data_IF_316979163675
#
_entry.id   IF_316979163675
#
_cell.length_a   1.000
_cell.length_b   1.000
_cell.length_c   1.000
_cell.angle_alpha   90.00
_cell.angle_beta   90.00
_cell.angle_gamma   90.00
#
_symmetry.space_group_name_H-M   'P 1'
#
loop_
_entity.id
_entity.type
_entity.pdbx_description
1 polymer ?
#
# COMPACT_ATOMS: atom_id res chain seq x y z
N UNK A 1 -19.45 7.99 5.54
CA UNK A 1 -18.78 7.61 4.42
C UNK A 1 -19.54 7.77 3.15
N UNK A 2 -19.53 8.19 2.49
CA UNK A 2 -20.45 9.36 1.23
C UNK A 2 -20.86 7.94 0.23
N UNK A 3 -22.10 7.78 -0.09
CA UNK A 3 -22.41 6.56 -1.27
C UNK A 3 -21.66 6.17 -2.62
N UNK A 4 -21.71 5.36 -2.78
CA UNK A 4 -21.16 4.65 -4.04
C UNK A 4 -21.16 5.61 -5.51
N UNK A 5 -20.50 5.85 -5.85
CA UNK A 5 -20.52 7.13 -6.97
C UNK A 5 -19.99 8.99 -6.76
N UNK A 6 -20.11 8.79 -5.43
CA UNK A 6 -19.89 9.78 -4.63
C UNK A 6 -18.96 10.50 -5.33
N UNK A 7 -17.43 10.25 -5.86
CA UNK A 7 -16.23 10.65 -6.07
C UNK A 7 -14.97 10.24 -5.22
N UNK A 8 -15.00 9.13 -4.12
CA UNK A 8 -14.53 9.38 -3.14
C UNK A 8 -12.94 8.66 -3.63
N UNK A 9 -13.04 7.59 -4.66
CA UNK A 9 -11.53 7.45 -5.07
C UNK A 9 -11.39 8.47 -6.24
N UNK A 10 -12.17 9.12 -6.65
CA UNK A 10 -11.51 10.32 -7.77
C UNK A 10 -11.09 11.82 -6.57
N UNK A 11 -11.74 11.80 -5.29
CA UNK A 11 -11.18 13.23 -4.93
C UNK A 11 -9.25 12.24 -4.45
N UNK A 12 -9.26 10.83 -3.67
CA UNK A 12 -8.60 9.91 -3.47
C UNK A 12 -7.19 10.65 -4.67
N UNK A 13 -7.84 10.25 -5.67
CA UNK A 13 -6.54 10.02 -6.96
C UNK A 13 -5.81 11.24 -7.13
N UNK A 14 -7.36 12.62 -6.92
CA UNK A 14 -6.77 13.99 -7.17
C UNK A 14 -5.86 14.50 -6.05
N UNK A 15 -6.16 14.09 -4.30
CA UNK A 15 -5.33 14.05 -3.79
C UNK A 15 -3.46 13.70 -3.85
N UNK A 16 -3.73 12.40 -4.31
CA UNK A 16 -2.50 11.75 -4.49
C UNK A 16 -1.88 12.04 -5.80
N UNK A 17 -2.22 12.37 -6.43
CA UNK A 17 -1.71 13.11 -7.66
C UNK A 17 -1.52 11.83 -8.93
N UNK A 18 -2.71 10.86 -8.79
CA UNK A 18 -2.71 9.60 -9.98
C UNK A 18 -3.65 10.14 -10.94
N UNK A 19 -4.54 11.17 -10.66
CA UNK A 19 -5.60 11.82 -11.75
C UNK A 19 -5.05 12.50 -12.99
N UNK A 20 -5.02 12.02 -14.51
CA UNK A 20 -4.18 12.89 -15.31
C UNK A 20 -5.05 12.98 -16.12
N UNK A 21 -6.65 13.03 -15.61
CA UNK A 21 -7.59 14.01 -16.95
C UNK A 21 -8.29 14.92 -16.28
N UNK A 22 -9.77 15.46 -16.82
CA UNK A 22 -10.62 16.31 -16.00
C UNK A 22 -10.04 18.20 -15.21
N UNK A 23 -11.09 19.06 -14.84
CA UNK A 23 -10.28 20.09 -14.34
C UNK A 23 -10.05 19.83 -12.76
N UNK A 24 -8.77 20.22 -12.45
CA UNK A 24 -8.62 20.13 -11.19
C UNK A 24 -8.32 21.93 -10.71
N UNK A 25 -9.67 21.73 -10.01
CA UNK A 25 -9.33 23.71 -9.24
C UNK A 25 -9.22 23.48 -7.75
N UNK A 26 -8.22 24.25 -7.14
CA UNK A 26 -8.04 24.45 -6.06
C UNK A 26 -6.49 23.96 -5.59
N UNK A 27 -6.05 24.49 -3.89
CA UNK A 27 -5.06 24.26 -3.69
C UNK A 27 -4.61 23.29 -3.16
N UNK A 28 -3.73 22.15 -2.71
CA UNK A 28 -3.16 21.44 -2.03
C UNK A 28 -1.96 21.77 -1.37
N UNK A 29 -2.09 21.57 0.16
CA UNK A 29 -0.88 22.01 1.45
C UNK A 29 -0.44 20.50 1.89
N UNK A 30 0.97 19.98 2.06
CA UNK A 30 1.35 19.32 3.08
C UNK A 30 2.07 20.10 3.68
N UNK A 31 1.47 20.38 5.34
CA UNK A 31 2.46 20.32 6.32
C UNK A 31 2.58 21.95 6.33
N UNK A 32 1.89 22.75 5.87
CA UNK A 32 0.98 24.53 5.38
C UNK A 32 2.12 25.06 3.93
N UNK A 33 2.77 23.73 2.90
CA UNK A 33 3.49 24.09 1.76
C UNK A 33 2.54 23.02 0.72
N UNK A 34 2.82 24.03 -0.39
CA UNK A 34 2.16 23.61 -1.53
C UNK A 34 2.76 22.32 -1.95
N UNK A 35 2.13 21.46 -2.37
CA UNK A 35 1.99 20.19 -2.91
C UNK A 35 2.97 20.08 -4.18
N UNK A 36 4.22 19.33 -4.24
CA UNK A 36 5.05 19.32 -5.11
C UNK A 36 5.09 17.52 -5.99
N UNK A 37 4.00 17.78 -6.74
CA UNK A 37 4.11 16.32 -7.79
C UNK A 37 4.73 15.29 -7.74
N UNK A 38 6.05 15.63 -8.04
CA UNK A 38 7.68 15.20 -8.79
C UNK A 38 7.71 14.44 -7.38
N UNK A 39 7.85 15.49 -6.17
CA UNK A 39 8.28 14.79 -5.11
C UNK A 39 7.23 13.91 -4.17
N UNK A 40 6.12 14.07 -4.62
CA UNK A 40 5.20 13.66 -3.12
C UNK A 40 4.56 12.19 -3.91
N UNK A 41 5.08 11.75 -4.59
CA UNK A 41 5.07 10.23 -4.72
C UNK A 41 6.03 9.36 -4.21
N UNK A 42 7.03 9.69 -3.90
CA UNK A 42 8.22 9.63 -3.16
C UNK A 42 8.02 9.11 -1.72
N UNK A 43 7.29 10.39 -1.57
CA UNK A 43 6.69 10.46 0.29
C UNK A 43 5.14 9.54 0.65
N UNK A 44 4.66 9.42 -0.01
CA UNK A 44 3.03 8.79 -0.49
C UNK A 44 3.01 7.40 -0.35
N UNK A 45 2.76 6.57 -0.04
CA UNK A 45 1.82 4.90 0.02
C UNK A 45 0.51 5.21 -1.33
N UNK A 46 0.08 4.13 -1.85
CA UNK A 46 -1.05 4.37 -1.89
C UNK A 46 -1.69 3.04 -2.07
N UNK A 47 -2.60 2.29 -1.25
CA UNK A 47 -3.48 1.23 -1.42
C UNK A 47 -4.62 1.22 -2.22
N UNK A 48 -4.36 0.50 -3.37
CA UNK A 48 -5.51 0.74 -4.18
C UNK A 48 -6.95 -0.44 -3.77
N UNK A 49 -7.79 -0.21 -4.27
CA UNK A 49 -9.13 -1.10 -3.78
C UNK A 49 -8.59 -2.29 -4.44
N UNK A 50 -7.92 -2.72 -5.68
CA UNK A 50 -7.71 -4.31 -6.26
C UNK A 50 -6.13 -4.36 -5.61
N UNK A 51 -6.16 -5.40 -5.12
CA UNK A 51 -5.02 -5.87 -4.62
C UNK A 51 -4.14 -6.80 -5.79
N UNK A 52 -3.12 -6.30 -6.36
CA UNK A 52 -2.07 -6.81 -7.08
C UNK A 52 -1.03 -7.32 -7.09
N UNK A 53 -1.00 -8.74 -6.73
CA UNK A 53 0.72 -9.01 -6.61
C UNK A 53 0.81 -9.90 -7.19
N UNK A 54 2.32 -10.34 -7.29
CA UNK A 54 2.74 -11.93 -8.69
C UNK A 54 2.57 -12.59 -7.71
N UNK A 55 1.95 -14.05 -8.25
CA UNK A 55 1.26 -15.04 -7.85
C UNK A 55 2.53 -15.81 -7.09
N UNK A 56 3.46 -16.15 -8.08
CA UNK A 56 4.72 -17.13 -7.83
C UNK A 56 5.57 -16.35 -7.01
N UNK A 57 5.27 -15.31 -6.20
CA UNK A 57 6.53 -14.81 -5.22
C UNK A 57 5.78 -15.28 -3.70
N UNK A 58 7.09 -15.72 -2.37
CA UNK A 58 6.46 -15.10 -1.23
C UNK A 58 5.87 -14.06 -0.80
N UNK A 59 5.41 -14.26 0.59
CA UNK A 59 5.05 -12.71 1.36
C UNK A 59 6.25 -12.37 1.51
N UNK A 60 7.28 -12.93 1.79
CA UNK A 60 8.59 -11.81 2.08
C UNK A 60 9.12 -11.61 1.32
N UNK A 61 9.30 -12.45 0.01
CA UNK A 61 9.87 -11.41 -1.19
C UNK A 61 9.23 -10.92 -1.95
N UNK A 62 8.00 -10.07 -1.78
CA UNK A 62 6.97 -9.20 -1.93
C UNK A 62 7.42 -7.96 -1.50
N UNK A 63 7.85 -8.25 -0.08
CA UNK A 63 8.55 -6.81 0.88
C UNK A 63 9.57 -6.63 0.89
N UNK A 64 10.51 -7.59 0.46
CA UNK A 64 12.15 -7.67 -0.34
C UNK A 64 12.20 -6.75 -1.31
N UNK A 65 10.81 -6.88 -2.30
CA UNK A 65 11.79 -6.64 -3.57
C UNK A 65 10.91 -5.03 -3.51
N UNK A 66 9.51 -4.69 -2.71
CA UNK A 66 9.20 -3.42 -2.30
C UNK A 66 10.10 -2.66 -1.37
N UNK A 67 11.18 -3.35 -0.60
CA UNK A 67 11.77 -2.33 0.46
C UNK A 67 13.09 -2.25 -0.45
N UNK A 68 13.86 -3.09 -1.14
CA UNK A 68 15.20 -2.57 -2.34
C UNK A 68 14.31 -1.96 -3.08
N UNK A 69 13.55 -1.40 -3.78
CA UNK A 69 13.31 -0.31 -4.80
C UNK A 69 12.62 0.68 -4.56
N UNK A 70 12.25 0.79 -2.94
CA UNK A 70 11.69 2.33 -2.62
C UNK A 70 12.48 2.74 -1.06
N UNK A 71 13.15 2.22 -0.51
CA UNK A 71 14.17 2.53 0.69
C UNK A 71 15.74 2.60 -0.19
N UNK A 72 16.05 4.29 0.65
CA UNK A 72 17.37 4.74 0.16
C UNK A 72 18.47 3.54 -0.01
N UNK A 73 18.85 3.61 -0.45
CA UNK A 73 20.63 2.62 -0.42
C UNK A 73 21.23 2.70 0.19
N UNK A 74 21.22 3.86 1.52
CA UNK A 74 22.53 4.06 2.30
C UNK A 74 21.43 2.82 3.88
N UNK A 75 20.16 2.74 3.71
CA UNK A 75 19.62 1.69 4.68
C UNK A 75 20.78 -0.10 4.20
N UNK A 76 21.34 -0.02 5.52
CA UNK A 76 21.78 -1.34 5.41
C UNK A 76 20.42 -2.35 5.83
N UNK A 77 21.45 -4.16 4.65
CA UNK A 77 20.35 -4.94 4.52
C UNK A 77 19.85 -5.18 5.96
N UNK A 78 20.57 -5.29 7.12
CA UNK A 78 20.35 -5.74 8.34
C UNK A 78 19.21 -4.67 8.91
N UNK A 79 19.04 -3.58 8.63
CA UNK A 79 18.11 -2.29 8.80
C UNK A 79 16.72 -3.07 8.09
N UNK A 80 17.17 -3.03 6.85
CA UNK A 80 16.05 -3.41 6.21
C UNK A 80 14.66 -4.93 6.50
N UNK A 81 15.83 -5.65 6.68
CA UNK A 81 15.41 -7.27 7.04
C UNK A 81 14.45 -6.93 8.41
N UNK A 82 15.19 -6.03 9.21
CA UNK A 82 14.22 -5.80 10.56
C UNK A 82 13.35 -5.06 10.63
N UNK A 83 13.18 -4.01 9.36
CA UNK A 83 11.82 -3.05 8.88
C UNK A 83 10.80 -4.24 8.32
N UNK A 84 11.57 -5.30 7.62
CA UNK A 84 10.56 -6.34 6.86
C UNK A 84 9.10 -7.04 7.89
N UNK A 85 10.46 -7.54 8.83
CA UNK A 85 10.28 -8.35 10.04
C UNK A 85 8.99 -7.49 11.20
N UNK A 86 9.59 -6.13 11.56
CA UNK A 86 8.56 -5.16 12.41
C UNK A 86 7.05 -5.08 11.48
N UNK A 87 7.44 -4.33 9.94
CA UNK A 87 5.82 -4.79 9.46
C UNK A 87 4.92 -5.83 9.08
N UNK A 88 5.68 -7.36 9.07
CA UNK A 88 4.70 -8.32 8.76
C UNK A 88 4.23 -8.75 10.04
N UNK A 89 5.05 -8.00 11.35
CA UNK A 89 4.69 -8.09 12.45
C UNK A 89 3.18 -7.57 12.55
N UNK A 90 3.23 -6.16 12.49
CA UNK A 90 2.52 -4.70 12.20
C UNK A 90 1.07 -5.55 11.90
N UNK A 91 0.57 -6.35 10.31
CA UNK A 91 0.20 -6.77 9.55
C UNK A 91 -0.43 -7.98 10.00
N UNK A 92 0.17 -8.65 10.26
CA UNK A 92 0.00 -10.39 11.09
C UNK A 92 0.34 -11.20 10.40
N UNK A 93 1.36 -10.68 9.41
CA UNK A 93 1.70 -11.69 7.99
C UNK A 93 3.02 -12.74 8.38
N UNK A 94 3.50 -12.02 9.58
CA UNK A 94 4.34 -13.16 10.57
C UNK A 94 4.45 -14.48 9.68
N UNK A 95 3.33 -15.45 10.02
CA UNK A 95 3.02 -17.17 10.03
C UNK A 95 3.03 -17.35 8.58
N UNK A 96 2.79 -16.05 7.72
CA UNK A 96 2.75 -16.45 6.25
C UNK A 96 3.81 -15.85 5.45
N UNK A 97 5.06 -15.71 6.08
CA UNK A 97 6.56 -15.79 5.78
C UNK A 97 6.39 -15.96 4.14
N UNK A 98 6.32 -17.36 4.21
CA UNK A 98 6.66 -18.42 3.13
C UNK A 98 5.77 -18.63 2.28
N UNK A 99 5.01 -18.40 2.70
CA UNK A 99 3.84 -18.94 1.72
C UNK A 99 4.05 -18.20 0.47
N UNK A 100 3.55 -18.72 -0.58
CA UNK A 100 3.22 -18.20 -1.91
C UNK A 100 1.59 -17.13 -1.69
N UNK A 101 1.97 -16.17 -2.68
CA UNK A 101 0.74 -15.10 -2.99
C UNK A 101 -0.24 -15.73 -3.56
N UNK A 102 0.32 -16.51 -4.95
CA UNK A 102 -1.11 -17.57 -5.21
C UNK A 102 -2.24 -16.14 -6.17
N UNK A 103 -2.88 -16.56 -6.98
CA UNK A 103 -3.95 -16.32 -7.37
C UNK A 103 -5.47 -16.10 -7.00
N UNK A 104 -5.96 -14.54 -6.79
CA UNK A 104 -7.01 -14.58 -6.05
C UNK A 104 -8.07 -15.57 -6.40
N UNK A 105 -8.73 -15.64 -5.24
CA UNK A 105 -9.72 -16.98 -5.93
C UNK A 105 -9.44 -18.53 -6.05
N UNK A 106 -8.28 -18.76 -6.46
CA UNK A 106 -7.44 -20.13 -6.81
C UNK A 106 -6.96 -20.99 -5.76
N UNK A 107 -5.96 -19.89 -5.13
CA UNK A 107 -4.81 -20.66 -4.52
C UNK A 107 -4.39 -19.42 -3.70
N UNK A 108 -3.21 -19.90 -2.37
CA UNK A 108 -2.27 -19.41 -1.90
C UNK A 108 -3.08 -18.25 -0.79
N UNK A 109 -3.25 -16.88 -0.61
CA UNK A 109 -3.61 -16.25 0.46
C UNK A 109 -4.87 -15.78 0.00
N UNK A 110 -5.75 -15.60 1.25
CA UNK A 110 -6.61 -15.48 1.65
C UNK A 110 -6.98 -13.92 0.85
N UNK A 111 -8.55 -12.79 0.39
CA UNK A 111 -8.52 -12.26 0.42
C UNK A 111 -7.83 -10.95 1.25
N UNK A 112 -8.35 -11.63 3.10
CA UNK A 112 -7.75 -10.19 3.51
C UNK A 112 -6.43 -10.58 3.79
N UNK A 113 -5.56 -11.72 3.76
CA UNK A 113 -4.11 -11.69 4.09
C UNK A 113 -3.60 -11.51 2.75
N UNK A 114 -4.25 -11.13 1.72
CA UNK A 114 -3.55 -10.49 0.44
C UNK A 114 -4.03 -8.53 0.66
N UNK A 115 -5.04 -8.67 1.34
CA UNK A 115 -5.41 -7.26 1.63
C UNK A 115 -4.20 -6.43 2.07
N UNK A 116 -4.24 -7.62 3.23
CA UNK A 116 -2.45 -7.01 4.40
C UNK A 116 -1.48 -6.89 3.88
N UNK A 117 -1.14 -7.79 2.51
CA UNK A 117 -0.10 -7.64 2.21
C UNK A 117 0.00 -6.32 1.54
N UNK A 118 -0.80 -6.19 0.73
CA UNK A 118 -0.81 -4.66 0.05
C UNK A 118 -0.82 -3.75 0.79
N UNK A 119 -1.41 -3.45 2.09
CA UNK A 119 -0.52 -2.64 2.92
C UNK A 119 0.30 -2.84 3.42
N UNK A 120 1.29 -4.44 3.79
CA UNK A 120 2.81 -4.25 4.01
C UNK A 120 3.77 -3.82 3.15
N UNK A 121 3.59 -3.65 1.49
CA UNK A 121 3.98 -3.36 0.40
C UNK A 121 4.04 -2.09 0.35
N UNK A 122 2.92 -1.38 0.78
CA UNK A 122 3.25 0.47 0.93
C UNK A 122 4.13 0.66 2.08
N UNK A 123 3.53 -0.09 3.21
CA UNK A 123 4.61 0.49 4.63
C UNK A 123 5.67 0.14 4.66
N UNK A 124 6.28 -0.96 4.11
CA UNK A 124 7.77 -1.16 3.68
C UNK A 124 8.73 -0.28 2.80
N UNK A 125 7.63 1.01 2.58
CA UNK A 125 8.64 1.64 1.85
C UNK A 125 8.96 3.13 2.96
N UNK A 126 8.24 2.84 4.43
CA UNK A 126 8.69 3.88 4.82
C UNK A 126 7.53 5.12 4.42
N UNK A 127 6.57 5.31 3.85
CA UNK A 127 6.06 6.29 3.66
C UNK A 127 5.23 7.11 4.39
N UNK A 128 5.57 8.35 4.50
CA UNK A 128 4.91 10.07 5.60
C UNK A 128 3.28 10.06 5.68
N UNK A 129 2.67 9.63 4.57
CA UNK A 129 1.40 9.80 4.25
C UNK A 129 1.19 8.21 3.50
N UNK A 130 -0.14 7.64 4.34
CA UNK A 130 -0.83 6.11 3.28
C UNK A 130 -1.60 6.95 3.26
N UNK A 131 -2.45 6.50 1.43
CA UNK A 131 -3.75 6.32 1.14
C UNK A 131 -4.24 5.50 0.96
N UNK A 132 -5.54 4.94 1.58
CA UNK A 132 -5.70 3.66 1.96
C UNK A 132 -7.14 3.71 1.01
N UNK A 133 -7.41 3.57 -0.54
CA UNK A 133 -8.63 3.56 -0.65
C UNK A 133 -9.61 1.93 -0.46
N UNK A 134 -10.76 2.17 0.19
CA UNK A 134 -11.48 1.09 1.05
C UNK A 134 -10.49 -0.12 1.33
N UNK A 135 -10.04 0.34 2.52
CA UNK A 135 -9.20 -1.09 2.95
C UNK A 135 -9.58 -1.89 3.57
N UNK A 136 -11.20 -1.67 4.17
CA UNK A 136 -11.75 -2.43 5.02
C UNK A 136 -12.89 -3.32 3.92
N UNK A 137 -13.05 -3.04 2.71
CA UNK A 137 -13.91 -3.86 1.95
C UNK A 137 -13.45 -5.37 1.18
N UNK A 138 -14.25 -6.13 1.25
CA UNK A 138 -14.35 -7.32 1.29
C UNK A 138 -13.67 -8.18 2.44
N UNK A 139 -13.23 -7.31 3.82
CA UNK A 139 -12.79 -8.21 4.78
C UNK A 139 -13.93 -8.40 6.06
N UNK A 140 -14.02 -9.85 6.47
CA UNK A 140 -14.97 -9.87 7.28
C UNK A 140 -15.05 -8.74 8.63
N UNK A 141 -16.53 -9.02 9.40
CA UNK A 141 -17.17 -8.17 10.24
C UNK A 141 -16.07 -8.16 11.40
N UNK A 142 -15.56 -9.27 11.61
CA UNK A 142 -14.35 -9.11 12.96
C UNK A 142 -13.47 -8.66 12.70
N UNK A 143 -13.02 -8.46 11.54
CA UNK A 143 -11.63 -8.28 11.08
C UNK A 143 -11.40 -6.78 10.28
N UNK A 144 -12.77 -5.66 10.94
CA UNK A 144 -12.74 -4.58 10.55
C UNK A 144 -12.88 -3.78 11.99
#
# INVERSE_FOLDING_TARGET
MGVSGAGKTTLMDVLAGRKTGGYIQGNISISGYPKKQETFARVSGYCEQNDIHSPQVTVYESLLFSAWLRLPEDVDSNKRRMFIEEVMELVELKPLKDALVGLPGVNGLSTEQRKRLTIAVELVANPSIIFMDEPTSGLDARAA
#
